data_IF_701785937200
#
_entry.id   IF_701785937200
#
_cell.length_a   1.000
_cell.length_b   1.000
_cell.length_c   1.000
_cell.angle_alpha   90.00
_cell.angle_beta   90.00
_cell.angle_gamma   90.00
#
_symmetry.space_group_name_H-M   'P 1'
#
loop_
_entity.id
_entity.type
_entity.pdbx_description
1 polymer ?
#
# COMPACT_ATOMS: atom_id res chain seq x y z
N UNK A 1 -29.22 -32.10 -12.99
CA UNK A 1 -28.34 -31.75 -12.67
C UNK A 1 -27.94 -30.52 -11.61
N UNK A 2 -27.17 -30.68 -10.45
CA UNK A 2 -27.64 -29.87 -9.32
C UNK A 2 -26.84 -28.69 -9.33
N UNK A 3 -26.65 -27.37 -9.63
CA UNK A 3 -26.19 -26.55 -10.08
C UNK A 3 -25.41 -25.59 -8.71
N UNK A 4 -24.43 -26.27 -8.62
CA UNK A 4 -23.49 -25.55 -7.07
C UNK A 4 -23.46 -24.15 -7.54
N UNK A 5 -23.95 -23.21 -6.82
CA UNK A 5 -23.68 -22.16 -7.21
C UNK A 5 -22.22 -21.91 -6.84
N UNK A 6 -20.87 -21.67 -7.95
CA UNK A 6 -19.85 -21.04 -7.19
C UNK A 6 -19.31 -20.13 -6.58
N UNK A 7 -18.05 -20.17 -5.92
CA UNK A 7 -18.23 -18.74 -5.17
C UNK A 7 -17.72 -17.41 -5.68
N UNK A 8 -17.86 -16.65 -5.49
CA UNK A 8 -17.56 -15.31 -5.58
C UNK A 8 -16.10 -14.76 -5.16
N UNK A 9 -15.33 -15.41 -6.12
CA UNK A 9 -14.03 -15.43 -5.35
C UNK A 9 -13.02 -14.46 -6.81
N UNK A 10 -13.78 -14.11 -7.77
CA UNK A 10 -13.39 -12.74 -8.25
C UNK A 10 -13.35 -11.69 -7.50
N UNK A 11 -14.69 -11.56 -7.35
CA UNK A 11 -15.04 -9.91 -6.36
C UNK A 11 -14.48 -9.82 -5.30
N UNK A 12 -14.01 -10.94 -4.49
CA UNK A 12 -12.76 -10.80 -3.32
C UNK A 12 -11.58 -10.65 -3.45
N UNK A 13 -11.22 -10.87 -4.58
CA UNK A 13 -9.52 -10.56 -5.18
C UNK A 13 -9.21 -9.24 -5.07
N UNK A 14 -10.96 -8.78 -6.57
CA UNK A 14 -10.90 -7.51 -6.79
C UNK A 14 -10.73 -6.70 -5.97
N UNK A 15 -11.41 -6.80 -4.28
CA UNK A 15 -11.30 -5.65 -3.13
C UNK A 15 -9.70 -6.18 -2.85
N UNK A 16 -9.61 -7.43 -2.32
CA UNK A 16 -8.32 -7.04 -1.89
C UNK A 16 -6.90 -6.95 -2.56
N UNK A 17 -7.01 -6.80 -3.78
CA UNK A 17 -5.76 -5.77 -4.53
C UNK A 17 -5.93 -4.35 -4.47
N UNK A 18 -7.33 -3.81 -4.32
CA UNK A 18 -7.86 -2.31 -4.32
C UNK A 18 -7.08 -1.85 -2.74
N UNK A 19 -7.47 -2.64 -1.81
CA UNK A 19 -6.84 -2.97 -0.75
C UNK A 19 -5.37 -2.73 -0.16
N UNK A 20 -5.09 -3.77 -0.94
CA UNK A 20 -2.88 -3.55 -0.76
C UNK A 20 -2.51 -2.52 -1.40
N UNK A 21 -3.20 -1.71 -2.98
CA UNK A 21 -3.01 -0.69 -3.27
C UNK A 21 -2.68 0.42 -2.37
N UNK A 22 -3.92 0.53 -1.63
CA UNK A 22 -4.44 1.80 -0.84
C UNK A 22 -3.62 2.10 0.59
N UNK A 23 -3.35 0.61 1.16
CA UNK A 23 -2.68 0.42 1.59
C UNK A 23 -1.06 0.77 1.53
N UNK A 24 -0.53 0.64 0.90
CA UNK A 24 0.82 0.29 -0.23
C UNK A 24 0.89 2.11 -0.47
N UNK A 25 0.21 2.89 -0.97
CA UNK A 25 -0.32 4.13 -1.31
C UNK A 25 0.51 4.72 -0.07
N UNK A 26 -0.61 4.50 1.10
CA UNK A 26 -0.71 5.39 2.49
C UNK A 26 1.04 5.51 3.12
N UNK A 27 1.29 3.81 3.48
CA UNK A 27 3.01 3.38 3.97
C UNK A 27 3.96 4.38 2.88
N UNK A 28 3.90 4.32 1.78
CA UNK A 28 4.56 5.26 0.98
C UNK A 28 4.88 6.46 0.87
N UNK A 29 3.16 7.26 1.41
CA UNK A 29 3.12 8.41 1.59
C UNK A 29 3.62 8.90 2.88
N UNK A 30 3.59 7.99 3.63
CA UNK A 30 4.48 7.89 5.18
C UNK A 30 6.05 8.36 4.94
N UNK A 31 6.44 7.39 4.49
CA UNK A 31 7.85 7.43 4.48
C UNK A 31 8.31 8.76 3.53
N UNK A 32 7.74 8.69 2.48
CA UNK A 32 8.25 10.33 1.79
C UNK A 32 7.71 11.69 2.82
N UNK A 33 6.88 11.13 3.57
CA UNK A 33 6.67 12.70 4.76
C UNK A 33 7.93 12.16 6.03
N UNK A 34 8.19 11.26 6.36
CA UNK A 34 9.29 11.51 7.31
C UNK A 34 10.89 11.73 6.69
N UNK A 35 11.27 11.09 5.22
CA UNK A 35 12.07 11.48 4.90
C UNK A 35 12.19 13.40 4.43
N UNK A 36 10.69 14.01 4.23
CA UNK A 36 10.45 15.60 4.18
C UNK A 36 11.31 15.85 5.61
N UNK A 37 10.14 15.54 6.82
CA UNK A 37 10.50 16.04 7.93
C UNK A 37 12.04 16.09 8.25
N UNK A 38 12.84 15.62 8.32
CA UNK A 38 13.93 14.54 8.64
C UNK A 38 14.81 16.04 7.18
N UNK A 39 14.45 15.75 6.08
CA UNK A 39 14.91 17.20 5.24
C UNK A 39 15.38 18.76 5.88
N UNK A 40 13.99 19.20 6.70
CA UNK A 40 13.29 19.92 6.92
C UNK A 40 14.47 20.41 8.52
N UNK A 41 14.03 19.43 9.53
CA UNK A 41 14.69 19.21 10.69
C UNK A 41 16.21 19.42 10.71
N UNK A 42 16.98 18.71 9.71
CA UNK A 42 18.17 18.79 9.49
C UNK A 42 18.75 20.06 8.54
N UNK A 43 18.12 20.19 7.56
CA UNK A 43 18.83 21.26 6.79
C UNK A 43 18.32 22.75 6.37
N UNK A 44 17.29 22.61 7.46
CA UNK A 44 16.64 24.22 7.34
C UNK A 44 16.71 24.20 9.11
N UNK A 45 16.81 26.21 9.44
CA UNK A 45 17.28 26.31 10.81
C UNK A 45 15.17 26.28 11.22
N UNK A 46 14.04 26.25 10.36
CA UNK A 46 13.13 26.27 10.60
C UNK A 46 12.42 26.09 12.00
N UNK A 47 12.98 25.66 12.34
CA UNK A 47 12.81 25.60 14.01
C UNK A 47 12.93 26.03 14.91
N UNK A 48 14.11 26.89 14.53
CA UNK A 48 14.66 28.02 15.47
C UNK A 48 14.08 29.28 15.45
N UNK A 49 13.99 30.19 16.08
CA UNK A 49 13.84 31.35 16.04
C UNK A 49 14.72 32.10 17.14
N UNK A 50 15.89 33.24 16.23
CA UNK A 50 16.95 33.60 16.68
C UNK A 50 16.20 35.18 17.66
N UNK A 51 16.40 35.14 19.02
CA UNK A 51 15.25 36.18 19.40
C UNK A 51 16.47 37.43 19.12
N UNK A 52 16.59 38.21 18.52
CA UNK A 52 17.04 39.11 18.41
C UNK A 52 16.78 40.59 19.51
N UNK A 53 17.80 40.53 19.93
CA UNK A 53 17.74 41.76 21.45
C UNK A 53 17.05 43.02 20.46
N UNK A 54 16.06 43.40 21.07
CA UNK A 54 15.26 44.74 20.11
C UNK A 54 15.99 45.41 21.10
N UNK A 55 16.99 46.44 20.23
CA UNK A 55 17.69 47.88 20.78
C UNK A 55 16.95 48.64 21.39
N UNK A 56 15.50 48.61 21.50
CA UNK A 56 14.53 49.54 22.26
C UNK A 56 14.70 48.97 23.75
N UNK A 57 15.26 49.89 24.64
CA UNK A 57 15.08 50.09 26.00
C UNK A 57 14.16 49.39 26.62
N UNK A 58 13.49 48.20 26.54
CA UNK A 58 12.83 47.88 27.45
C UNK A 58 13.15 47.75 29.16
N UNK A 59 12.35 48.50 29.54
CA UNK A 59 12.15 48.66 31.11
C UNK A 59 11.94 47.54 31.82
N UNK A 60 13.33 46.42 32.17
CA UNK A 60 13.07 45.38 32.57
C UNK A 60 13.06 45.56 34.07
N UNK A 61 11.62 45.40 34.33
CA UNK A 61 10.65 45.55 35.80
C UNK A 61 11.06 44.54 35.92
N UNK A 62 12.16 43.99 37.63
CA UNK A 62 13.03 43.18 37.70
C UNK A 62 11.68 42.65 39.10
N UNK A 63 10.71 41.63 38.53
CA UNK A 63 9.87 41.31 40.02
C UNK A 63 10.73 40.51 40.68
N UNK A 64 11.16 40.92 41.89
CA UNK A 64 11.88 40.37 42.89
C UNK A 64 11.12 39.29 43.66
N UNK A 65 12.03 38.01 43.92
CA UNK A 65 10.74 37.08 44.25
C UNK A 65 11.10 37.08 45.71
N UNK A 66 9.89 37.96 46.48
CA UNK A 66 9.75 38.50 47.48
C UNK A 66 8.37 39.46 47.96
N UNK A 67 7.20 38.23 48.90
CA UNK A 67 6.86 38.53 49.51
C UNK A 67 5.30 38.59 48.96
N UNK A 68 4.33 37.51 49.40
CA UNK A 68 3.01 37.27 49.63
C UNK A 68 2.11 37.72 48.67
N UNK A 69 1.52 36.48 47.98
CA UNK A 69 0.36 36.08 47.71
C UNK A 69 -0.35 34.89 48.67
N UNK A 70 -0.56 35.54 49.91
CA UNK A 70 -1.29 35.12 50.70
C UNK A 70 -2.28 35.44 51.54
N UNK A 71 -3.29 35.95 50.50
CA UNK A 71 -4.54 36.50 51.37
C UNK A 71 -5.46 37.05 50.11
N UNK A 72 -6.36 35.87 49.93
CA UNK A 72 -7.49 36.23 49.68
C UNK A 72 -8.40 34.89 49.53
N UNK A 73 -8.70 34.32 50.23
CA UNK A 73 -9.64 33.40 51.47
C UNK A 73 -11.19 34.50 51.57
N UNK A 74 -12.07 34.29 50.36
CA UNK A 74 -13.20 34.95 50.73
C UNK A 74 -14.38 33.81 49.43
N UNK A 75 -14.64 33.08 50.08
CA UNK A 75 -16.15 32.88 51.00
C UNK A 75 -17.06 33.45 50.43
N UNK A 76 -17.71 33.15 49.31
CA UNK A 76 -19.20 33.32 49.25
C UNK A 76 -19.59 31.75 49.35
N UNK A 77 -20.04 31.07 49.84
CA UNK A 77 -21.42 30.38 49.80
C UNK A 77 -22.40 30.37 48.63
N UNK A 78 -22.58 29.56 47.68
CA UNK A 78 -23.81 29.25 46.98
C UNK A 78 -24.31 27.93 46.82
N UNK A 79 -25.41 27.74 47.24
CA UNK A 79 -25.72 26.13 47.38
C UNK A 79 -26.38 25.99 46.56
N UNK A 80 -26.48 24.07 45.67
CA UNK A 80 -27.08 23.98 44.45
C UNK A 80 -27.76 24.27 43.48
N UNK A 81 -27.18 24.00 42.32
CA UNK A 81 -27.52 23.24 40.83
C UNK A 81 -27.02 22.30 40.48
N UNK A 82 -27.73 20.75 40.32
CA UNK A 82 -27.60 19.98 40.19
C UNK A 82 -27.95 19.76 38.41
N UNK A 83 -26.65 19.98 38.03
CA UNK A 83 -26.56 19.58 36.63
C UNK A 83 -25.66 18.57 35.94
N UNK A 84 -25.90 17.31 35.77
CA UNK A 84 -25.26 16.52 34.95
C UNK A 84 -24.53 16.77 33.78
N UNK A 85 -23.11 16.43 33.42
CA UNK A 85 -22.72 15.46 32.56
C UNK A 85 -21.26 15.79 31.75
N UNK A 86 -20.69 14.25 32.74
CA UNK A 86 -19.22 14.33 32.69
C UNK A 86 -18.52 14.90 31.02
N UNK A 87 -17.09 15.50 31.64
CA UNK A 87 -16.66 15.30 30.43
C UNK A 87 -15.29 15.57 31.17
N UNK A 88 -14.57 14.53 31.82
CA UNK A 88 -12.66 14.18 32.41
C UNK A 88 -12.06 14.74 31.41
N UNK A 89 -11.80 16.42 31.36
CA UNK A 89 -10.43 16.38 31.11
C UNK A 89 -9.78 15.98 32.36
N UNK A 90 -9.02 15.07 32.21
CA UNK A 90 -7.58 14.63 32.78
C UNK A 90 -6.83 15.54 32.76
N UNK A 91 -6.73 16.26 33.72
CA UNK A 91 -5.49 17.49 33.95
C UNK A 91 -4.58 15.99 34.47
N UNK A 92 -3.84 15.67 34.11
CA UNK A 92 -3.20 14.60 34.72
C UNK A 92 -1.89 15.72 35.75
N UNK A 93 -1.94 15.88 36.87
CA UNK A 93 -2.00 16.38 37.70
C UNK A 93 -0.22 15.64 37.69
N UNK A 94 0.89 16.25 38.27
CA UNK A 94 2.43 15.13 38.37
C UNK A 94 2.25 14.85 39.22
N UNK A 95 1.78 13.84 39.63
CA UNK A 95 1.95 12.19 40.81
C UNK A 95 3.27 12.61 40.96
N UNK A 96 3.94 13.66 41.93
CA UNK A 96 5.22 12.96 42.01
C UNK A 96 5.20 12.11 43.50
N UNK A 97 5.75 10.94 43.05
CA UNK A 97 5.86 9.36 43.67
C UNK A 97 6.57 8.85 42.58
N UNK A 98 6.95 9.14 41.61
CA UNK A 98 7.83 7.81 40.96
C UNK A 98 9.26 7.86 41.77
N UNK A 99 9.60 6.74 41.93
CA UNK A 99 11.07 6.14 42.45
C UNK A 99 11.67 6.90 40.91
N UNK A 100 13.25 7.14 41.70
CA UNK A 100 14.17 7.79 40.74
C UNK A 100 14.45 5.98 40.02
N UNK A 101 14.01 5.86 39.19
CA UNK A 101 14.68 5.07 37.60
C UNK A 101 15.75 5.63 37.36
N UNK A 102 16.65 5.30 38.06
CA UNK A 102 18.20 5.51 37.77
C UNK A 102 18.44 4.94 36.37
N UNK A 103 17.92 6.00 35.44
CA UNK A 103 18.09 6.34 34.33
C UNK A 103 19.46 6.59 34.38
N UNK A 104 20.46 5.41 34.56
CA UNK A 104 22.03 6.32 34.15
C UNK A 104 21.98 6.24 32.54
N UNK A 105 21.66 7.38 32.52
CA UNK A 105 21.40 8.16 31.21
C UNK A 105 22.79 8.81 31.35
N UNK A 106 24.06 7.71 30.59
CA UNK A 106 25.11 9.07 30.05
C UNK A 106 25.13 10.06 30.13
N UNK A 107 25.17 11.08 30.84
CA UNK A 107 25.49 12.73 30.51
C UNK A 107 26.29 13.19 29.41
N UNK A 108 25.33 12.88 28.51
CA UNK A 108 25.68 13.32 27.28
C UNK A 108 26.05 14.91 27.34
N UNK A 109 27.09 15.10 27.47
CA UNK A 109 28.00 16.71 27.57
C UNK A 109 27.10 17.66 26.73
N UNK A 110 25.86 17.99 27.18
CA UNK A 110 25.21 19.01 26.32
C UNK A 110 25.74 20.36 25.79
N UNK A 111 25.81 20.00 24.63
CA UNK A 111 26.41 21.40 23.94
C UNK A 111 26.08 22.55 24.46
N UNK A 112 26.87 23.72 24.75
CA UNK A 112 26.40 24.94 25.39
C UNK A 112 25.34 25.72 24.47
N UNK A 113 24.27 25.79 25.55
CA UNK A 113 23.36 25.82 25.02
C UNK A 113 22.71 27.64 24.75
N UNK A 114 22.41 27.42 23.14
CA UNK A 114 22.63 29.05 22.39
C UNK A 114 21.48 29.52 23.25
N UNK A 115 21.48 30.42 24.03
CA UNK A 115 20.48 31.24 24.70
C UNK A 115 19.81 31.85 24.08
N UNK A 116 20.08 32.35 22.74
CA UNK A 116 19.67 33.66 21.82
C UNK A 116 18.90 32.63 20.85
N UNK A 117 18.98 31.28 21.04
CA UNK A 117 18.00 30.31 20.33
C UNK A 117 16.57 30.05 21.18
N UNK A 118 15.28 30.22 20.40
CA UNK A 118 13.84 29.89 21.20
C UNK A 118 13.22 28.92 20.16
N UNK A 119 12.79 27.67 20.46
CA UNK A 119 12.19 26.84 19.30
C UNK A 119 10.87 27.44 18.84
N UNK A 120 11.23 27.75 17.91
CA UNK A 120 9.80 28.39 16.63
C UNK A 120 8.21 27.26 17.04
N UNK A 121 7.23 28.15 16.40
CA UNK A 121 5.95 27.38 16.61
C UNK A 121 6.05 26.14 15.71
N UNK A 122 6.93 26.42 14.50
CA UNK A 122 6.86 24.76 13.92
C UNK A 122 7.62 23.80 14.23
N UNK A 123 8.04 23.42 15.33
CA UNK A 123 8.53 22.70 15.99
C UNK A 123 7.35 21.70 16.19
N UNK A 124 6.50 22.20 17.07
CA UNK A 124 5.01 21.70 17.50
C UNK A 124 4.45 21.14 16.05
N UNK A 125 4.35 21.56 15.06
CA UNK A 125 4.16 21.46 13.72
C UNK A 125 4.50 20.00 13.38
N UNK A 126 6.13 20.35 13.11
CA UNK A 126 6.72 19.34 12.55
C UNK A 126 6.99 17.84 13.67
N UNK A 127 6.32 18.07 15.05
CA UNK A 127 6.35 16.96 16.15
C UNK A 127 4.88 16.11 15.67
N UNK A 128 3.66 17.19 15.10
CA UNK A 128 2.42 16.34 15.19
C UNK A 128 2.09 15.68 13.45
N UNK A 129 2.83 16.33 13.06
CA UNK A 129 3.03 15.85 11.30
C UNK A 129 4.08 14.03 11.93
N UNK A 130 5.06 14.17 12.37
CA UNK A 130 5.82 13.15 12.32
C UNK A 130 5.48 11.88 13.32
N UNK A 131 4.47 12.57 14.38
CA UNK A 131 4.01 11.55 14.88
C UNK A 131 2.68 11.10 14.50
N UNK A 132 2.12 11.77 14.01
CA UNK A 132 1.07 11.30 12.99
C UNK A 132 0.99 10.27 11.94
N UNK A 133 2.43 10.89 11.17
CA UNK A 133 3.13 9.91 9.76
C UNK A 133 3.88 8.47 10.70
N UNK A 134 4.00 8.56 11.96
CA UNK A 134 4.71 7.09 12.16
C UNK A 134 3.23 6.45 12.59
N UNK A 135 2.53 6.72 13.18
CA UNK A 135 1.10 5.93 13.91
C UNK A 135 0.54 5.31 12.85
N UNK A 136 0.04 6.26 11.47
CA UNK A 136 -0.57 5.71 10.13
C UNK A 136 0.30 5.20 9.30
N UNK A 137 1.99 5.26 9.86
CA UNK A 137 2.80 4.48 8.57
C UNK A 137 2.94 2.82 9.27
N UNK A 138 2.73 3.27 10.85
CA UNK A 138 2.83 1.44 10.99
C UNK A 138 1.24 0.59 11.22
N UNK A 139 0.34 1.39 11.24
CA UNK A 139 -0.73 0.66 11.05
C UNK A 139 -0.91 0.37 9.50
N UNK A 140 -0.53 1.29 8.44
CA UNK A 140 -0.82 0.84 7.16
C UNK A 140 0.35 0.00 7.11
N UNK A 141 1.15 -0.32 7.65
CA UNK A 141 2.46 -1.41 7.43
C UNK A 141 1.75 -3.05 8.13
N UNK A 142 1.28 -2.73 9.03
CA UNK A 142 0.87 -4.19 9.73
C UNK A 142 -0.69 -4.26 9.15
N UNK A 143 -1.63 -3.49 8.42
CA UNK A 143 -2.53 -4.08 8.27
C UNK A 143 -2.32 -4.36 6.64
N UNK A 144 -1.01 -3.65 5.59
CA UNK A 144 -0.49 -4.56 4.08
C UNK A 144 -0.11 -5.71 4.47
N UNK A 145 0.74 -6.07 5.56
CA UNK A 145 1.53 -7.51 5.94
C UNK A 145 -0.24 -8.18 5.97
N UNK A 146 -1.24 -7.84 7.01
CA UNK A 146 -2.48 -8.74 7.44
C UNK A 146 -3.07 -9.13 5.55
N UNK A 147 -3.10 -7.94 5.00
CA UNK A 147 -4.19 -8.52 3.30
C UNK A 147 -3.08 -8.97 2.69
N UNK A 148 -1.50 -8.75 2.63
CA UNK A 148 -0.51 -9.72 1.82
C UNK A 148 -1.04 -11.26 1.90
N UNK A 149 -1.08 -11.71 3.70
CA UNK A 149 -1.19 -13.02 4.11
C UNK A 149 -2.41 -13.53 3.69
N UNK A 150 -3.38 -12.91 3.84
CA UNK A 150 -4.99 -13.23 3.45
C UNK A 150 -4.98 -13.26 1.77
N UNK A 151 -4.21 -12.48 1.32
CA UNK A 151 -3.90 -12.85 -0.76
C UNK A 151 -3.43 -14.24 -0.42
N UNK A 152 -2.37 -14.93 -0.04
CA UNK A 152 -1.59 -15.67 -0.33
C UNK A 152 -2.50 -16.89 0.27
N UNK A 153 -3.02 -17.05 1.30
CA UNK A 153 -4.27 -18.13 1.67
C UNK A 153 -5.14 -18.57 0.73
N UNK A 154 -5.40 -17.07 -0.06
CA UNK A 154 -6.80 -17.29 -0.82
C UNK A 154 -6.42 -17.81 -1.60
N UNK A 155 -4.75 -16.98 -2.66
CA UNK A 155 -4.30 -18.03 -3.58
C UNK A 155 -4.18 -19.04 -3.76
N UNK A 156 -3.13 -19.35 -2.29
CA UNK A 156 -3.05 -21.31 -2.11
C UNK A 156 -4.32 -21.87 -2.41
N UNK A 157 -5.09 -21.76 -1.34
CA UNK A 157 -6.39 -22.38 -1.17
C UNK A 157 -7.21 -22.78 -2.68
N UNK A 158 -6.81 -21.66 -3.71
CA UNK A 158 -7.34 -22.18 -4.78
C UNK A 158 -6.49 -22.54 -6.17
N UNK A 159 -5.48 -23.29 -5.68
CA UNK A 159 -4.39 -23.68 -6.48
C UNK A 159 -4.08 -22.62 -7.80
N UNK A 160 -4.06 -21.09 -7.68
CA UNK A 160 -3.95 -20.07 -8.46
C UNK A 160 -2.27 -20.12 -9.33
N UNK A 161 -2.37 -20.25 -10.61
CA UNK A 161 -1.43 -19.74 -11.29
C UNK A 161 -0.94 -18.77 -10.84
N UNK A 162 0.70 -19.07 -10.60
CA UNK A 162 1.29 -16.96 -10.03
C UNK A 162 1.39 -16.82 -8.36
N UNK A 163 0.96 -18.12 -7.57
CA UNK A 163 1.00 -18.12 -6.59
C UNK A 163 2.58 -18.06 -5.93
N UNK A 164 3.07 -18.14 -6.30
CA UNK A 164 4.83 -18.06 -5.68
C UNK A 164 5.14 -16.97 -6.10
N UNK A 165 4.63 -15.64 -6.60
CA UNK A 165 4.67 -14.17 -7.08
C UNK A 165 4.12 -13.79 -5.41
N UNK A 166 2.63 -14.19 -5.12
CA UNK A 166 2.50 -13.28 -3.61
C UNK A 166 3.35 -13.81 -2.79
N UNK A 167 3.54 -15.56 -2.40
CA UNK A 167 4.07 -15.71 -1.18
C UNK A 167 5.74 -14.84 -1.19
N UNK A 168 6.21 -14.78 -2.41
CA UNK A 168 7.35 -13.96 -2.21
C UNK A 168 7.10 -12.49 -2.02
N UNK A 169 5.78 -11.79 -2.44
CA UNK A 169 5.81 -10.52 -1.90
C UNK A 169 5.09 -10.24 -1.08
N UNK A 170 4.68 -11.20 -0.32
CA UNK A 170 4.20 -11.90 1.37
C UNK A 170 5.45 -11.52 2.39
N UNK A 171 6.53 -12.21 1.98
CA UNK A 171 7.58 -12.85 2.98
C UNK A 171 8.60 -11.34 2.79
N UNK A 172 8.66 -10.19 1.73
CA UNK A 172 8.97 -9.14 2.00
C UNK A 172 8.01 -8.19 2.34
N UNK A 173 6.93 -8.41 2.09
CA UNK A 173 6.08 -7.25 3.47
C UNK A 173 6.31 -7.73 4.26
N UNK A 174 6.31 -8.64 4.60
CA UNK A 174 6.74 -8.62 6.20
C UNK A 174 7.97 -8.29 7.25
N UNK A 175 8.76 -8.37 6.00
CA UNK A 175 10.19 -7.70 6.68
C UNK A 175 10.09 -6.23 6.61
N UNK A 176 9.66 -6.25 5.51
CA UNK A 176 8.77 -4.40 5.24
C UNK A 176 8.16 -3.68 6.48
N UNK A 177 7.26 -4.75 7.45
CA UNK A 177 6.68 -4.30 8.97
C UNK A 177 7.50 -4.34 9.81
N UNK A 178 8.30 -5.21 9.74
CA UNK A 178 9.20 -5.84 10.70
C UNK A 178 9.93 -4.24 11.22
N UNK A 179 10.60 -3.96 10.28
CA UNK A 179 11.37 -2.61 9.78
C UNK A 179 11.09 -1.52 10.08
N UNK A 180 9.62 -1.46 9.71
CA UNK A 180 8.60 -0.09 9.56
C UNK A 180 8.37 0.35 11.33
N UNK A 181 8.21 -1.10 12.68
CA UNK A 181 8.37 -1.42 13.81
C UNK A 181 8.84 -0.46 14.72
N UNK A 182 8.94 0.41 15.20
CA UNK A 182 9.66 1.30 16.74
C UNK A 182 10.43 -0.15 17.45
N UNK A 183 11.10 -1.02 17.06
CA UNK A 183 11.49 -1.84 17.73
C UNK A 183 12.17 -1.11 19.02
N UNK A 184 13.10 -0.50 19.07
CA UNK A 184 14.19 0.29 19.73
C UNK A 184 12.95 0.30 21.45
N UNK A 185 11.72 0.76 20.95
CA UNK A 185 10.79 1.36 21.80
C UNK A 185 10.61 0.09 22.99
N UNK A 186 10.26 -1.24 21.80
CA UNK A 186 9.96 -2.65 22.76
C UNK A 186 11.12 -2.99 23.43
N UNK A 187 12.42 -3.34 22.63
CA UNK A 187 13.29 -3.74 23.10
C UNK A 187 14.89 -2.89 23.06
N UNK A 188 14.98 -2.84 24.82
CA UNK A 188 16.21 -2.11 25.11
C UNK A 188 17.65 -2.29 24.70
N UNK A 189 17.39 -3.71 24.11
CA UNK A 189 19.00 -3.85 23.49
C UNK A 189 19.06 -4.10 22.00
N UNK A 190 17.86 -3.68 21.44
CA UNK A 190 18.03 -3.39 19.89
C UNK A 190 18.74 -2.05 19.38
N UNK A 191 20.31 -2.10 18.28
CA UNK A 191 20.55 -0.70 17.90
C UNK A 191 19.82 0.36 16.94
N UNK A 192 18.87 -0.66 16.34
CA UNK A 192 18.09 -0.62 15.47
C UNK A 192 16.77 0.20 15.74
N UNK A 193 16.31 1.49 15.88
CA UNK A 193 14.91 2.20 15.92
C UNK A 193 13.79 2.27 15.31
N UNK A 194 14.22 1.20 14.24
CA UNK A 194 12.86 1.06 13.38
C UNK A 194 13.14 2.45 12.09
N UNK A 195 12.39 2.71 10.99
CA UNK A 195 12.31 3.66 9.84
C UNK A 195 11.74 4.53 10.47
N UNK A 196 10.57 4.07 11.26
CA UNK A 196 9.73 5.18 11.47
C UNK A 196 10.02 5.26 13.28
N UNK A 197 11.18 6.12 13.22
CA UNK A 197 11.70 6.93 14.73
C UNK A 197 10.74 7.69 15.37
N UNK A 198 10.80 8.39 16.29
CA UNK A 198 10.03 9.84 16.74
C UNK A 198 10.75 11.04 16.70
N UNK A 199 9.98 12.00 16.71
CA UNK A 199 10.43 13.06 16.04
C UNK A 199 11.95 13.06 17.27
N UNK A 200 11.37 13.08 18.40
CA UNK A 200 12.50 13.38 19.46
C UNK A 200 13.99 13.25 19.40
N UNK A 201 13.57 11.82 18.57
CA UNK A 201 15.13 11.01 18.32
C UNK A 201 15.71 11.33 17.35
N UNK A 202 14.99 11.73 16.28
CA UNK A 202 15.37 12.37 14.98
C UNK A 202 15.88 13.55 15.26
N UNK A 203 15.40 14.61 15.96
CA UNK A 203 15.63 16.41 16.33
C UNK A 203 17.29 15.83 17.17
N UNK A 204 17.14 14.93 17.90
CA UNK A 204 18.20 14.75 19.23
C UNK A 204 20.09 14.15 18.59
N UNK A 205 19.44 13.45 17.30
CA UNK A 205 20.92 12.73 16.45
C UNK A 205 21.12 14.24 15.40
N UNK A 206 20.21 15.02 14.78
CA UNK A 206 20.89 15.91 13.91
C UNK A 206 21.10 17.21 14.63
N UNK A 207 20.69 17.32 15.97
CA UNK A 207 21.58 18.06 17.09
C UNK A 207 23.03 17.89 17.51
N UNK A 208 23.10 16.48 17.10
CA UNK A 208 24.27 16.17 17.97
C UNK A 208 25.42 15.89 16.94
N UNK A 209 24.88 15.99 15.58
CA UNK A 209 26.14 16.01 14.33
C UNK A 209 26.05 17.32 14.56
N UNK A 210 25.48 18.23 14.09
CA UNK A 210 25.47 19.69 13.85
C UNK A 210 27.00 20.23 15.09
N UNK A 211 26.55 19.90 16.36
CA UNK A 211 27.20 20.18 17.45
C UNK A 211 28.47 19.52 17.34
N UNK A 212 28.86 18.74 16.80
CA UNK A 212 29.59 17.71 16.80
C UNK A 212 30.32 16.69 18.05
N UNK A 213 29.20 16.81 18.30
CA UNK A 213 29.21 15.60 19.97
C UNK A 213 30.24 14.62 19.59
N UNK A 214 30.55 13.93 20.62
CA UNK A 214 31.61 13.11 20.41
C UNK A 214 31.07 11.69 20.53
N UNK A 215 29.65 11.79 20.80
CA UNK A 215 28.86 10.46 20.67
C UNK A 215 27.94 10.69 19.82
N UNK A 216 28.14 11.27 18.87
CA UNK A 216 27.00 11.32 17.91
C UNK A 216 27.40 10.33 16.70
N UNK A 217 26.19 10.14 16.38
CA UNK A 217 26.43 9.38 15.07
C UNK A 217 26.82 9.59 13.99
N UNK A 218 27.34 8.86 13.08
CA UNK A 218 28.41 8.85 12.03
C UNK A 218 27.66 9.40 10.99
N UNK A 219 27.87 10.62 10.27
CA UNK A 219 27.48 10.75 9.41
C UNK A 219 26.54 9.38 8.34
N UNK A 220 27.41 8.77 8.17
CA UNK A 220 26.85 7.54 7.03
C UNK A 220 25.87 7.18 7.98
N UNK A 221 25.65 6.93 9.30
CA UNK A 221 24.67 5.87 9.78
C UNK A 221 23.34 6.82 10.30
N UNK A 222 23.70 8.01 10.40
CA UNK A 222 22.33 9.26 10.11
C UNK A 222 21.80 9.14 8.77
N UNK A 223 22.27 9.42 7.46
CA UNK A 223 22.03 9.10 6.11
C UNK A 223 21.36 8.20 6.13
N UNK A 224 22.09 6.86 6.59
CA UNK A 224 21.89 5.17 6.21
C UNK A 224 20.27 5.31 7.10
N UNK A 225 19.83 5.61 8.34
CA UNK A 225 18.91 5.55 8.71
C UNK A 225 17.56 6.21 8.58
N UNK A 226 17.67 7.48 8.20
CA UNK A 226 16.56 8.45 7.98
C UNK A 226 16.57 8.89 6.49
N UNK A 227 17.19 8.74 5.38
CA UNK A 227 17.17 8.44 4.06
C UNK A 227 17.53 7.50 3.28
N UNK A 228 18.30 6.93 3.72
CA UNK A 228 18.50 5.49 2.31
C UNK A 228 17.85 4.44 2.69
N UNK A 229 17.52 4.11 4.14
CA UNK A 229 16.80 3.03 4.55
C UNK A 229 15.17 3.61 4.07
N UNK A 230 14.31 4.26 4.57
CA UNK A 230 13.35 4.72 3.56
C UNK A 230 12.99 4.91 2.28
N UNK A 231 13.85 5.24 1.76
CA UNK A 231 13.85 5.18 0.30
C UNK A 231 13.74 3.86 0.14
N UNK A 232 15.01 2.91 0.48
CA UNK A 232 14.58 1.66 -0.07
C UNK A 232 13.81 0.90 0.36
N UNK A 233 13.15 1.04 1.38
CA UNK A 233 12.10 0.50 1.70
C UNK A 233 10.59 0.70 0.67
N UNK A 234 10.92 2.41 0.19
CA UNK A 234 9.49 2.34 -0.65
C UNK A 234 9.73 2.10 -1.96
N UNK A 235 11.02 1.65 -2.61
CA UNK A 235 11.34 1.02 -3.63
C UNK A 235 11.13 -0.39 -3.58
N UNK A 236 11.24 -0.51 -2.20
CA UNK A 236 11.04 -2.26 -2.52
C UNK A 236 9.93 -2.46 -2.08
N UNK A 237 8.49 -1.82 -1.05
CA UNK A 237 7.42 -1.64 -1.38
C UNK A 237 6.84 -1.49 -2.56
N UNK A 238 7.26 -0.61 -3.32
CA UNK A 238 6.75 -0.39 -4.97
C UNK A 238 6.96 -1.98 -5.93
N UNK A 239 8.10 -2.22 -6.00
CA UNK A 239 8.21 -3.88 -6.32
C UNK A 239 7.51 -4.87 -6.15
N UNK A 240 7.15 -5.18 -4.95
CA UNK A 240 6.18 -6.17 -3.98
C UNK A 240 4.98 -6.02 -4.51
N UNK A 241 4.42 -4.30 -3.89
CA UNK A 241 2.97 -4.42 -4.60
C UNK A 241 2.85 -4.58 -6.25
N UNK A 242 3.65 -4.57 -7.52
CA UNK A 242 4.04 -4.71 -8.58
C UNK A 242 3.74 -6.20 -8.74
N UNK A 243 4.54 -7.22 -7.85
CA UNK A 243 4.95 -8.44 -7.86
C UNK A 243 3.30 -8.90 -7.45
N UNK A 244 3.00 -8.78 -6.53
CA UNK A 244 1.64 -8.88 -5.43
C UNK A 244 0.70 -9.30 -7.01
N UNK A 245 0.34 -7.67 -7.36
CA UNK A 245 -0.82 -7.77 -8.80
C UNK A 245 -0.40 -8.76 -9.91
N UNK A 246 0.99 -8.68 -10.37
CA UNK A 246 1.24 -9.52 -11.25
C UNK A 246 1.02 -11.49 -10.76
N UNK A 247 0.89 -11.37 -9.83
CA UNK A 247 0.53 -12.64 -9.57
C UNK A 247 -0.70 -13.31 -9.13
N UNK A 248 -1.18 -11.75 -8.83
CA UNK A 248 -3.14 -12.15 -9.00
C UNK A 248 -3.58 -12.04 -10.04
N UNK A 249 -3.33 -11.23 -11.04
CA UNK A 249 -3.60 -11.14 -12.36
C UNK A 249 -3.76 -12.26 -12.92
N UNK A 250 -2.11 -13.43 -13.16
CA UNK A 250 -2.62 -14.32 -13.52
C UNK A 250 -3.73 -15.65 -13.22
N UNK A 251 -3.71 -15.48 -12.07
CA UNK A 251 -4.86 -16.19 -11.33
C UNK A 251 -6.32 -15.86 -12.01
N UNK A 252 -6.40 -14.55 -12.40
CA UNK A 252 -7.97 -13.98 -12.46
C UNK A 252 -8.21 -15.12 -14.21
N UNK A 253 -7.26 -14.40 -15.04
CA UNK A 253 -7.40 -14.73 -16.54
C UNK A 253 -7.45 -16.23 -16.73
N UNK A 254 -6.78 -17.00 -15.99
CA UNK A 254 -7.55 -18.44 -16.00
C UNK A 254 -8.45 -19.00 -16.15
N UNK A 255 -8.81 -18.22 -14.91
CA UNK A 255 -10.26 -18.26 -14.61
C UNK A 255 -11.14 -17.88 -15.84
N UNK A 256 -11.34 -16.97 -15.99
CA UNK A 256 -12.04 -15.93 -16.68
C UNK A 256 -12.46 -16.74 -17.89
N UNK A 257 -11.18 -17.22 -18.93
CA UNK A 257 -11.14 -17.47 -19.80
C UNK A 257 -11.58 -19.05 -20.27
N UNK A 258 -11.46 -20.06 -19.21
CA UNK A 258 -11.54 -21.34 -18.78
C UNK A 258 -13.56 -21.10 -18.54
N UNK A 259 -13.92 -20.23 -18.42
CA UNK A 259 -15.09 -19.89 -18.40
C UNK A 259 -15.86 -19.58 -19.25
N UNK A 260 -15.39 -18.48 -20.01
CA UNK A 260 -16.21 -17.75 -21.30
C UNK A 260 -15.81 -19.21 -22.20
N UNK A 261 -14.42 -19.41 -22.48
CA UNK A 261 -14.97 -20.91 -23.33
C UNK A 261 -15.15 -22.25 -22.70
N UNK A 262 -15.84 -22.26 -21.53
CA UNK A 262 -16.29 -23.50 -21.23
C UNK A 262 -18.29 -23.33 -21.55
N UNK A 263 -18.61 -21.95 -21.30
CA UNK A 263 -19.94 -21.05 -22.07
C UNK A 263 -19.91 -21.06 -22.87
N UNK A 264 -19.18 -20.98 -23.96
CA UNK A 264 -19.31 -20.87 -25.26
C UNK A 264 -19.51 -21.73 -26.26
N UNK A 265 -18.74 -22.92 -25.05
CA UNK A 265 -18.43 -24.37 -25.44
C UNK A 265 -19.97 -25.25 -25.09
N UNK A 266 -20.71 -24.47 -24.03
CA UNK A 266 -21.69 -24.88 -23.86
C UNK A 266 -22.79 -24.49 -24.83
N UNK A 267 -22.64 -23.27 -25.02
CA UNK A 267 -23.54 -22.45 -26.34
C UNK A 267 -23.55 -22.74 -27.43
N UNK A 268 -22.40 -23.41 -27.88
CA UNK A 268 -21.83 -24.17 -29.43
C UNK A 268 -22.33 -25.42 -29.17
N UNK A 269 -22.31 -26.24 -28.49
CA UNK A 269 -23.00 -27.57 -28.40
C UNK A 269 -24.35 -27.50 -27.93
N UNK A 270 -24.97 -26.32 -27.67
CA UNK A 270 -26.14 -26.40 -27.34
C UNK A 270 -26.90 -25.86 -28.86
N UNK A 271 -26.37 -24.91 -29.62
CA UNK A 271 -26.17 -24.94 -31.30
C UNK A 271 -26.41 -25.87 -31.79
N UNK A 272 -24.69 -26.60 -31.84
CA UNK A 272 -25.21 -27.26 -32.85
C UNK A 272 -26.40 -28.73 -32.48
N UNK A 273 -26.75 -28.77 -31.44
CA UNK A 273 -27.85 -29.75 -31.18
C UNK A 273 -29.24 -29.00 -31.48
N UNK A 274 -29.62 -27.66 -31.71
CA UNK A 274 -30.91 -27.09 -32.49
C UNK A 274 -30.43 -27.16 -33.68
N UNK A 275 -28.92 -26.90 -34.31
CA UNK A 275 -29.18 -26.47 -35.82
C UNK A 275 -29.32 -28.33 -36.80
N UNK A 276 -28.62 -29.28 -36.20
CA UNK A 276 -29.54 -30.69 -36.52
C UNK A 276 -30.31 -31.02 -36.19
N UNK A 277 -31.41 -30.56 -35.36
CA UNK A 277 -33.16 -30.55 -35.30
C UNK A 277 -34.17 -29.96 -35.96
N UNK A 278 -33.19 -28.44 -36.54
CA UNK A 278 -34.18 -27.46 -37.26
C UNK A 278 -34.53 -28.32 -38.63
N UNK A 279 -35.63 -28.68 -39.21
CA UNK A 279 -35.71 -28.93 -40.62
C UNK A 279 -35.45 -27.89 -41.36
N UNK A 280 -34.72 -27.60 -42.05
CA UNK A 280 -34.83 -26.91 -43.31
C UNK A 280 -35.86 -26.35 -44.41
N UNK A 281 -36.58 -24.76 -43.48
CA UNK A 281 -37.60 -24.18 -43.62
C UNK A 281 -37.76 -23.00 -43.69
N UNK A 282 -35.87 -22.30 -43.61
CA UNK A 282 -35.77 -21.23 -43.84
C UNK A 282 -35.32 -20.43 -45.53
N UNK A 283 -35.64 -21.43 -46.31
CA UNK A 283 -36.02 -21.23 -47.80
C UNK A 283 -36.54 -20.61 -48.62
N UNK A 284 -38.15 -20.29 -47.45
CA UNK A 284 -39.45 -19.64 -48.17
C UNK A 284 -39.45 -18.62 -47.71
N UNK A 285 -39.00 -17.56 -46.51
CA UNK A 285 -39.57 -16.33 -46.20
C UNK A 285 -39.07 -15.21 -47.12
N UNK A 286 -38.25 -15.77 -47.80
CA UNK A 286 -37.51 -14.57 -49.03
C UNK A 286 -38.32 -14.57 -50.46
N UNK A 287 -39.49 -15.43 -50.49
CA UNK A 287 -40.03 -15.43 -52.13
C UNK A 287 -41.44 -15.07 -51.91
N UNK A 288 -42.16 -14.32 -50.91
CA UNK A 288 -43.36 -13.97 -50.64
C UNK A 288 -43.25 -12.14 -50.46
N UNK A 289 -42.38 -12.00 -50.45
CA UNK A 289 -42.69 -10.20 -50.51
C UNK A 289 -41.53 -9.63 -52.00
N UNK A 290 -42.52 -9.59 -52.88
CA UNK A 290 -42.44 -8.84 -54.06
C UNK A 290 -42.39 -9.61 -55.73
N UNK A 291 -43.28 -10.32 -55.85
CA UNK A 291 -44.16 -11.02 -57.06
C UNK A 291 -44.83 -9.68 -57.67
N UNK A 292 -44.54 -9.15 -57.94
CA UNK A 292 -45.10 -8.11 -58.56
C UNK A 292 -44.66 -7.92 -60.26
N UNK A 293 -45.27 -8.81 -61.36
CA UNK A 293 -44.77 -8.57 -62.53
C UNK A 293 -45.22 -7.12 -63.11
N UNK A 294 -44.40 -6.98 -64.22
CA UNK A 294 -44.76 -5.73 -65.50
C UNK A 294 -43.46 -4.82 -65.42
N UNK A 295 -42.83 -5.22 -66.09
CA UNK A 295 -42.51 -4.62 -67.01
C UNK A 295 -40.97 -5.22 -67.94
N UNK A 296 -41.28 -5.85 -69.41
CA UNK A 296 -40.82 -5.50 -70.28
C UNK A 296 -38.68 -4.53 -70.32
N UNK A 297 -38.04 -5.59 -70.98
CA UNK A 297 -36.93 -5.61 -71.65
C UNK A 297 -36.38 -4.20 -72.50
N UNK A 298 -35.46 -4.36 -73.44
CA UNK A 298 -34.07 -4.93 -72.87
C UNK A 298 -33.22 -3.92 -73.54
N UNK A 299 -31.54 -3.91 -73.05
CA UNK A 299 -30.54 -3.30 -73.61
C UNK A 299 -29.22 -3.59 -72.85
N UNK A 300 -28.47 -4.26 -73.42
CA UNK A 300 -27.02 -4.43 -74.07
C UNK A 300 -26.08 -3.02 -72.81
N UNK A 301 -24.54 -3.66 -72.20
CA UNK A 301 -23.50 -4.03 -72.51
C UNK A 301 -22.74 -4.47 -71.36
N UNK A 302 -22.28 -5.67 -71.92
CA UNK A 302 -20.78 -5.93 -72.10
C UNK A 302 -19.57 -5.30 -71.37
N UNK A 303 -18.75 -7.05 -70.67
CA UNK A 303 -17.88 -6.82 -70.54
C UNK A 303 -17.18 -6.72 -68.69
N UNK A 304 -16.52 -7.13 -67.96
CA UNK A 304 -15.43 -7.97 -68.29
C UNK A 304 -15.27 -9.32 -67.17
N UNK A 305 -14.84 -10.17 -67.67
CA UNK A 305 -14.58 -11.29 -66.79
C UNK A 305 -13.58 -11.46 -66.80
N UNK A 306 -12.57 -11.54 -65.10
CA UNK A 306 -11.91 -11.69 -64.59
C UNK A 306 -11.67 -13.37 -64.01
N UNK A 307 -10.60 -13.68 -64.27
CA UNK A 307 -10.83 -15.59 -64.25
C UNK A 307 -10.43 -15.75 -62.40
N UNK A 308 -11.42 -16.68 -62.40
CA UNK A 308 -11.47 -17.17 -61.02
C UNK A 308 -10.14 -18.16 -60.72
N UNK A 309 -9.24 -18.06 -59.72
CA UNK A 309 -8.54 -18.88 -59.78
C UNK A 309 -8.83 -20.40 -59.21
N UNK A 310 -8.50 -21.48 -59.65
CA UNK A 310 -8.63 -22.71 -59.17
C UNK A 310 -8.63 -23.49 -58.12
N UNK A 311 -10.05 -23.64 -57.56
CA UNK A 311 -9.55 -24.48 -56.08
C UNK A 311 -8.20 -25.64 -56.38
N UNK A 312 -7.60 -25.61 -55.55
CA UNK A 312 -6.19 -25.95 -55.17
C UNK A 312 -6.96 -27.27 -54.61
N UNK A 313 -7.18 -28.72 -55.00
CA UNK A 313 -7.53 -29.91 -53.91
C UNK A 313 -6.28 -29.95 -53.48
N UNK A 314 -6.51 -29.54 -52.08
CA UNK A 314 -5.62 -30.34 -50.48
C UNK A 314 -6.20 -31.98 -50.55
N UNK A 315 -5.38 -32.91 -50.16
CA UNK A 315 -5.18 -33.99 -50.21
C UNK A 315 -5.59 -34.10 -49.18
N UNK A 316 -6.98 -35.05 -49.14
CA UNK A 316 -7.25 -35.30 -47.35
C UNK A 316 -6.35 -35.96 -47.15
N UNK A 317 -5.59 -35.58 -45.80
CA UNK A 317 -4.65 -36.33 -45.33
C UNK A 317 -5.82 -36.51 -44.54
N UNK A 318 -5.65 -38.26 -44.41
CA UNK A 318 -6.66 -39.24 -43.71
C UNK A 318 -5.74 -39.43 -42.08
N UNK A 319 -5.36 -38.54 -41.26
CA UNK A 319 -5.17 -38.88 -40.06
C UNK A 319 -5.58 -38.38 -39.18
N UNK A 320 -6.28 -39.42 -38.47
CA UNK A 320 -7.06 -38.99 -37.11
C UNK A 320 -6.96 -38.00 -35.64
N UNK A 321 -7.73 -37.27 -35.64
CA UNK A 321 -7.18 -36.74 -34.53
C UNK A 321 -6.61 -36.98 -33.32
N UNK A 322 -5.39 -37.05 -33.58
CA UNK A 322 -4.43 -37.61 -31.85
C UNK A 322 -5.03 -36.75 -31.02
N UNK A 323 -5.66 -37.74 -30.17
CA UNK A 323 -6.14 -37.75 -28.69
C UNK A 323 -4.88 -36.88 -27.51
N UNK A 324 -5.29 -36.13 -27.52
CA UNK A 324 -4.27 -35.49 -26.51
C UNK A 324 -4.14 -36.20 -24.77
N UNK A 325 -4.33 -37.08 -24.80
CA UNK A 325 -4.33 -37.52 -23.35
C UNK A 325 -3.79 -38.46 -23.13
N UNK A 326 -2.58 -39.05 -23.51
CA UNK A 326 -1.54 -40.35 -22.80
C UNK A 326 -0.52 -39.10 -22.84
N UNK A 327 0.01 -39.79 -20.93
CA UNK A 327 1.08 -39.76 -20.13
C UNK A 327 2.18 -40.19 -21.05
N UNK A 328 3.23 -39.17 -21.55
CA UNK A 328 4.33 -39.98 -22.22
C UNK A 328 5.30 -40.42 -21.31
N UNK A 329 4.86 -41.76 -21.31
CA UNK A 329 5.90 -43.04 -20.66
C UNK A 329 7.29 -42.87 -21.51
N UNK A 330 8.33 -42.06 -20.80
CA UNK A 330 9.50 -43.18 -20.62
C UNK A 330 10.64 -42.03 -21.55
N UNK A 331 11.26 -41.39 -21.42
CA UNK A 331 12.60 -41.23 -22.06
C UNK A 331 13.61 -41.09 -20.78
N UNK A 332 14.22 -41.89 -20.18
CA UNK A 332 15.45 -41.83 -19.53
C UNK A 332 16.38 -40.73 -19.66
N UNK A 333 16.47 -39.51 -18.86
CA UNK A 333 17.65 -38.82 -18.94
C UNK A 333 18.88 -38.95 -18.56
N UNK A 334 19.90 -39.40 -19.55
CA UNK A 334 21.15 -39.56 -19.46
C UNK A 334 22.22 -38.78 -18.72
N UNK A 335 22.35 -38.83 -17.72
CA UNK A 335 23.42 -37.82 -17.31
C UNK A 335 24.92 -37.85 -17.74
N UNK A 336 25.24 -36.26 -18.21
CA UNK A 336 26.03 -35.91 -18.32
C UNK A 336 27.52 -36.24 -17.22
N UNK A 337 28.69 -36.81 -17.89
CA UNK A 337 29.67 -37.28 -16.86
C UNK A 337 30.57 -35.78 -16.25
#
# INVERSE_FOLDING_TARGET
>A
MSYKPKPHVSAALRHLRLSVIICAAALGACLLLHILVWAFVHYTDARWTEVKATDTPRDVVVVEPGASQSENTRSLSDPAHPVSQGRAAQTESPRSGAEPLTVRGRAATRAPADVNRVLSRNDSWFRSISSLSQTVGVVAALTLMLLMIQGVIVAGGANVPGVERAVTSTSWTIVIALLCLPLADVFVSLPFGGVFCSYASMTASSEAIRAGAPDAPTGMQFYGQHLLIPLVIFATLVIVTIRFHMGVEEGVIVTSMSELDEKLDREMSSIKFVATRAPRSVGALHRAMGDNADDVSPSLTRASRSPLPDPVDEPLSDEPPRRIKDPQTGKPMQRPI
#
